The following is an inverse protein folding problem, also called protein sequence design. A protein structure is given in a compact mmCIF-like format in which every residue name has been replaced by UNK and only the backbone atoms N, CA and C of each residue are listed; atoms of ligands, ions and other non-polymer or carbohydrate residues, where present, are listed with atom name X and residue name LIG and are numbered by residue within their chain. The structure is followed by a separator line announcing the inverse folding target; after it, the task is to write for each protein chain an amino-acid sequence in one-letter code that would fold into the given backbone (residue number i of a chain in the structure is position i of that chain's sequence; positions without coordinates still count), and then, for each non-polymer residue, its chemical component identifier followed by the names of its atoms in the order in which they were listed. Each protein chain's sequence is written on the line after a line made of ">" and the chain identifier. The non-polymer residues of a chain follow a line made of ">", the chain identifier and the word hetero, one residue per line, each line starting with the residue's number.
data_IF_943917496191
#
_entry.id   IF_943917496191
#
_cell.length_a   1.000
_cell.length_b   1.000
_cell.length_c   1.000
_cell.angle_alpha   90.00
_cell.angle_beta   90.00
_cell.angle_gamma   90.00
#
_symmetry.space_group_name_H-M   'P 1'
#
loop_
_entity.id
_entity.type
_entity.pdbx_description
1 polymer ?
#
# COMPACT_ATOMS: atom_id res chain seq x y z
N UNK A 1 20.95 4.42 10.33
CA UNK A 1 19.49 4.33 9.59
C UNK A 1 19.62 2.82 9.14
N UNK A 2 17.97 2.23 8.88
CA UNK A 2 17.74 0.97 8.92
C UNK A 2 16.47 1.05 7.99
N UNK A 3 15.83 0.77 7.09
CA UNK A 3 14.43 0.08 6.38
C UNK A 3 13.66 -0.87 7.03
N UNK A 4 12.51 -0.55 7.80
CA UNK A 4 11.44 -1.27 7.71
C UNK A 4 10.60 -2.24 6.76
N UNK A 5 10.49 -3.68 6.94
CA UNK A 5 10.08 -4.60 5.99
C UNK A 5 8.66 -5.40 6.89
N UNK A 6 7.49 -4.63 6.70
CA UNK A 6 6.10 -4.79 7.32
C UNK A 6 5.07 -4.87 6.36
N UNK A 7 5.20 -5.32 5.30
CA UNK A 7 4.29 -4.89 4.22
C UNK A 7 3.75 -3.45 4.30
N UNK A 8 2.48 -3.22 4.14
CA UNK A 8 1.13 -2.68 4.48
C UNK A 8 1.68 -1.67 5.97
N UNK A 9 1.83 -2.55 7.05
CA UNK A 9 2.14 -1.74 8.14
C UNK A 9 3.54 -1.02 7.94
N UNK A 10 4.32 -1.13 7.26
CA UNK A 10 5.84 -0.39 7.27
C UNK A 10 5.93 0.59 8.19
N UNK A 11 5.41 1.37 7.40
CA UNK A 11 5.21 3.32 8.02
C UNK A 11 5.15 3.25 9.65
N UNK A 12 4.35 2.97 9.78
CA UNK A 12 3.76 2.82 11.16
C UNK A 12 4.42 1.81 11.93
N UNK A 13 4.95 0.82 11.94
CA UNK A 13 6.35 0.17 12.43
C UNK A 13 7.26 1.20 12.73
N UNK A 14 7.91 2.12 11.31
CA UNK A 14 9.00 2.77 12.06
C UNK A 14 8.70 4.12 13.06
N UNK A 15 6.96 4.47 13.08
CA UNK A 15 6.90 5.33 14.00
C UNK A 15 6.99 4.54 15.20
N UNK A 16 6.77 3.47 15.33
CA UNK A 16 6.83 2.77 16.36
C UNK A 16 8.23 2.59 17.44
N UNK A 17 8.98 2.26 16.27
CA UNK A 17 10.37 1.63 16.41
C UNK A 17 10.92 3.44 17.14
N UNK A 18 10.63 3.99 16.24
CA UNK A 18 11.11 5.62 16.82
C UNK A 18 10.67 6.30 17.97
N UNK A 19 9.28 6.16 18.33
CA UNK A 19 9.01 6.33 19.97
C UNK A 19 9.76 5.33 20.83
N UNK A 20 10.16 4.12 20.60
CA UNK A 20 10.34 3.43 21.63
C UNK A 20 11.67 3.65 21.98
N UNK A 21 12.50 4.23 20.30
CA UNK A 21 14.31 4.99 20.74
C UNK A 21 14.19 6.15 21.36
N UNK A 22 13.18 6.98 21.75
CA UNK A 22 12.97 7.90 22.13
C UNK A 22 12.63 7.65 23.79
N UNK A 23 11.88 6.80 24.24
CA UNK A 23 11.49 6.11 25.35
C UNK A 23 12.47 5.80 26.01
N UNK A 24 13.37 5.08 24.92
CA UNK A 24 14.66 4.13 25.78
C UNK A 24 16.06 4.78 26.28
N UNK A 25 15.68 6.45 25.35
CA UNK A 25 16.83 7.25 25.56
C UNK A 25 18.13 6.77 24.79
N UNK A 26 17.46 5.80 23.57
CA UNK A 26 18.69 5.89 22.71
C UNK A 26 18.89 6.56 21.40
N UNK A 27 17.90 7.63 21.31
CA UNK A 27 18.20 9.21 20.23
C UNK A 27 17.43 9.37 21.28
N UNK A 28 17.32 11.24 20.80
CA UNK A 28 16.74 12.51 21.35
C UNK A 28 15.76 12.95 20.39
N UNK A 29 16.21 12.46 19.53
CA UNK A 29 15.52 12.73 18.33
C UNK A 29 15.75 11.91 16.81
N UNK A 30 14.52 11.21 16.12
CA UNK A 30 14.23 10.20 15.53
C UNK A 30 13.54 10.71 14.05
N UNK A 31 13.80 10.71 13.10
CA UNK A 31 13.22 11.21 11.79
C UNK A 31 12.43 9.71 11.20
N UNK A 32 11.00 9.47 11.24
CA UNK A 32 10.42 8.08 10.71
C UNK A 32 9.52 8.27 9.86
N UNK A 33 9.42 7.42 9.24
CA UNK A 33 7.90 7.53 8.33
C UNK A 33 8.02 6.47 6.88
N UNK A 34 7.76 6.00 5.96
CA UNK A 34 7.49 5.12 4.59
C UNK A 34 7.64 5.84 3.40
N UNK A 35 7.84 5.16 2.94
CA UNK A 35 7.85 5.32 1.17
C UNK A 35 7.48 4.55 0.34
N UNK A 36 6.62 4.46 -0.57
CA UNK A 36 6.37 3.23 -1.69
C UNK A 36 6.28 3.74 -3.54
N UNK A 37 7.01 3.41 -3.95
CA UNK A 37 6.85 3.13 -5.69
C UNK A 37 6.44 2.03 -6.28
N UNK A 38 5.69 1.59 -6.23
CA UNK A 38 4.78 0.51 -7.08
C UNK A 38 4.99 0.95 -8.64
N UNK A 39 4.87 1.91 -9.52
CA UNK A 39 4.85 2.10 -10.54
C UNK A 39 6.62 1.43 -10.90
N UNK A 40 7.75 1.37 -10.14
CA UNK A 40 9.01 1.07 -10.23
C UNK A 40 9.03 -0.07 -9.90
N UNK A 41 7.93 -0.97 -9.43
CA UNK A 41 8.65 -2.05 -9.20
C UNK A 41 9.10 -3.24 -9.87
N UNK A 42 10.31 -3.66 -9.76
CA UNK A 42 10.96 -4.91 -10.74
C UNK A 42 10.20 -5.89 -10.57
N UNK A 43 10.23 -6.25 -11.97
CA UNK A 43 9.63 -7.82 -12.50
C UNK A 43 11.26 -8.74 -12.25
N UNK A 44 11.15 -10.19 -11.60
CA UNK A 44 11.95 -10.78 -11.33
C UNK A 44 11.48 -11.91 -12.53
N UNK A 45 12.91 -12.84 -13.27
CA UNK A 45 12.28 -13.64 -14.01
C UNK A 45 12.24 -14.98 -13.11
N UNK A 46 11.70 -15.83 -12.75
CA UNK A 46 11.67 -17.27 -12.46
C UNK A 46 11.97 -17.42 -10.33
N UNK A 47 11.18 -16.05 -10.08
CA UNK A 47 11.58 -16.52 -8.57
C UNK A 47 9.41 -16.85 -8.44
N UNK A 48 8.52 -16.70 -9.18
CA UNK A 48 7.70 -17.55 -8.89
C UNK A 48 7.20 -19.09 -9.89
N UNK A 49 7.88 -19.91 -8.85
CA UNK A 49 7.61 -21.71 -9.90
C UNK A 49 6.03 -21.71 -10.01
N UNK A 50 5.04 -20.94 -9.13
CA UNK A 50 4.02 -21.63 -8.87
C UNK A 50 2.37 -20.58 -8.90
N UNK A 51 3.01 -19.12 -9.42
CA UNK A 51 1.85 -18.16 -9.67
C UNK A 51 2.03 -17.54 -10.79
N UNK A 52 1.36 -18.43 -11.85
CA UNK A 52 1.80 -17.40 -13.33
C UNK A 52 0.62 -16.06 -13.29
N UNK A 53 1.55 -15.10 -12.69
CA UNK A 53 0.73 -13.83 -12.95
C UNK A 53 2.09 -13.37 -14.46
N UNK A 54 1.23 -12.87 -15.68
CA UNK A 54 1.82 -13.07 -17.12
C UNK A 54 1.97 -14.01 -17.90
N UNK A 55 2.20 -13.58 -19.29
CA UNK A 55 2.89 -15.16 -20.23
C UNK A 55 3.97 -15.86 -19.77
N UNK A 56 3.09 -16.88 -18.99
CA UNK A 56 4.41 -18.08 -19.07
C UNK A 56 5.12 -18.38 -19.97
N UNK A 57 6.64 -18.20 -19.48
CA UNK A 57 7.43 -19.29 -20.57
C UNK A 57 8.16 -20.20 -20.25
N UNK A 58 7.56 -21.09 -20.52
CA UNK A 58 8.15 -22.80 -20.53
C UNK A 58 9.56 -22.90 -19.82
N UNK A 59 10.25 -22.36 -18.68
CA UNK A 59 11.52 -22.80 -18.28
C UNK A 59 12.16 -23.93 -19.02
N UNK A 60 13.46 -23.79 -19.19
CA UNK A 60 14.16 -25.10 -19.66
C UNK A 60 13.70 -26.79 -19.21
N UNK A 61 13.72 -26.64 -17.95
CA UNK A 61 13.33 -27.51 -17.08
C UNK A 61 11.67 -28.43 -16.99
N UNK A 62 11.09 -27.62 -17.67
CA UNK A 62 9.35 -28.20 -17.69
C UNK A 62 8.37 -27.82 -16.68
N UNK A 63 9.24 -26.53 -15.63
CA UNK A 63 8.46 -25.81 -14.65
C UNK A 63 8.00 -24.31 -15.31
N UNK A 64 6.45 -24.36 -15.20
CA UNK A 64 5.87 -23.15 -15.33
C UNK A 64 7.19 -21.86 -14.55
N UNK A 65 7.68 -21.25 -15.47
CA UNK A 65 8.69 -19.86 -14.41
C UNK A 65 7.65 -18.71 -14.88
N UNK A 66 6.84 -18.58 -14.04
CA UNK A 66 6.01 -16.87 -13.73
C UNK A 66 6.90 -15.65 -13.91
N UNK A 67 6.58 -14.94 -13.89
CA UNK A 67 7.08 -13.04 -14.44
C UNK A 67 6.53 -13.07 -12.74
N UNK A 68 7.61 -13.20 -11.97
CA UNK A 68 7.34 -12.89 -10.35
C UNK A 68 7.78 -11.67 -10.48
N UNK A 69 6.74 -10.65 -10.46
CA UNK A 69 7.43 -8.96 -10.10
C UNK A 69 7.53 -9.30 -8.52
N UNK A 70 7.99 -8.21 -7.86
CA UNK A 70 7.94 -7.44 -6.38
C UNK A 70 6.29 -7.21 -6.25
N UNK A 71 5.55 -6.98 -7.19
CA UNK A 71 4.29 -7.05 -7.11
C UNK A 71 3.73 -8.86 -6.49
N UNK A 72 4.00 -9.86 -6.85
CA UNK A 72 3.49 -11.16 -6.23
C UNK A 72 3.76 -11.09 -4.96
N UNK A 73 5.21 -10.50 -4.42
CA UNK A 73 5.65 -10.71 -3.24
C UNK A 73 4.95 -9.66 -2.25
N UNK A 74 4.22 -8.67 -2.72
CA UNK A 74 3.51 -7.59 -2.21
C UNK A 74 1.99 -8.01 -2.01
N UNK A 75 1.31 -8.71 -3.22
CA UNK A 75 0.23 -8.82 -3.13
C UNK A 75 -0.42 -10.01 -3.00
N UNK A 76 0.89 -10.91 -2.92
CA UNK A 76 0.53 -12.57 -2.70
C UNK A 76 1.24 -12.65 -1.22
N UNK A 77 0.08 -13.52 -0.28
CA UNK A 77 0.74 -14.10 0.82
C UNK A 77 1.19 -15.08 0.97
N UNK A 78 2.77 -15.43 0.98
CA UNK A 78 3.29 -15.89 0.70
C UNK A 78 3.20 -17.32 1.56
N UNK A 79 2.68 -16.65 2.73
CA UNK A 79 2.19 -18.05 3.54
C UNK A 79 0.84 -18.40 3.31
N UNK A 80 -0.08 -17.67 2.22
CA UNK A 80 -1.53 -18.22 1.96
C UNK A 80 -1.75 -18.20 0.66
N UNK A 81 -0.74 -18.44 -0.50
CA UNK A 81 -0.89 -18.70 -1.75
C UNK A 81 -1.87 -17.86 -2.18
N UNK A 82 -3.04 -17.07 -1.84
CA UNK A 82 -3.76 -16.21 -2.27
C UNK A 82 -3.29 -14.57 -2.44
N UNK A 83 -3.93 -13.82 -3.30
CA UNK A 83 -4.08 -12.36 -3.39
C UNK A 83 -4.31 -11.87 -2.56
N UNK A 84 -4.65 -10.50 -2.32
CA UNK A 84 -4.80 -9.70 -1.12
C UNK A 84 -6.69 -9.76 -1.36
N UNK A 85 -6.77 -9.07 -3.04
CA UNK A 85 -8.35 -9.51 -3.16
C UNK A 85 -9.38 -10.51 -2.55
N UNK A 86 -8.55 -11.84 -3.14
CA UNK A 86 -8.83 -12.64 -2.58
C UNK A 86 -9.30 -13.42 -0.89
N UNK A 87 -8.26 -12.84 -0.37
CA UNK A 87 -8.62 -12.68 1.10
C UNK A 87 -9.95 -11.81 1.89
N UNK A 88 -9.56 -10.41 0.76
CA UNK A 88 -11.11 -9.62 1.02
C UNK A 88 -12.17 -10.10 0.86
N UNK A 89 -12.82 -10.69 -0.26
CA UNK A 89 -13.43 -11.88 -0.76
C UNK A 89 -14.14 -12.67 0.41
N UNK A 90 -13.25 -13.60 0.92
CA UNK A 90 -13.03 -14.78 2.24
C UNK A 90 -13.60 -13.88 3.14
N UNK A 91 -12.92 -12.14 3.96
CA UNK A 91 -13.39 -12.11 4.82
C UNK A 91 -14.90 -11.30 4.71
N UNK A 92 -15.11 -10.73 3.48
CA UNK A 92 -16.89 -9.56 3.49
C UNK A 92 -17.47 -11.13 3.52
N UNK A 93 -17.28 -12.20 3.06
CA UNK A 93 -18.27 -13.46 3.18
C UNK A 93 -18.37 -14.28 5.11
N UNK A 94 -16.96 -14.47 5.63
CA UNK A 94 -17.30 -14.52 6.59
C UNK A 94 -18.10 -13.63 7.52
N UNK A 95 -17.75 -12.42 7.18
CA UNK A 95 -18.18 -11.11 8.13
C UNK A 95 -19.86 -10.80 7.98
N UNK A 96 -20.31 -11.39 6.49
CA UNK A 96 -21.79 -10.91 5.66
C UNK A 96 -21.74 -9.67 5.53
N UNK A 97 -20.48 -9.16 4.80
CA UNK A 97 -20.66 -8.05 4.27
C UNK A 97 -21.17 -8.59 2.74
N UNK A 98 -22.23 -7.37 2.39
CA UNK A 98 -22.27 -7.47 1.11
C UNK A 98 -21.72 -6.69 -0.15
N UNK A 99 -22.26 -7.10 -1.38
CA UNK A 99 -21.55 -5.75 -2.67
C UNK A 99 -22.25 -4.82 -2.21
N UNK A 100 -23.71 -4.32 -2.32
CA UNK A 100 -24.04 -3.48 -1.93
C UNK A 100 -23.37 -2.62 -1.20
N UNK A 101 -23.27 -2.97 0.33
CA UNK A 101 -22.73 -2.31 1.40
C UNK A 101 -21.18 -1.88 1.21
N UNK A 102 -20.35 -2.38 0.24
CA UNK A 102 -18.97 -2.18 -0.47
C UNK A 102 -19.19 -1.34 -1.16
N UNK A 103 -20.04 -1.13 -2.28
CA UNK A 103 -20.20 -0.43 -3.49
C UNK A 103 -21.15 0.84 -3.14
N UNK A 104 -21.80 1.52 -1.78
CA UNK A 104 -22.04 2.33 -0.89
C UNK A 104 -21.06 2.80 -0.41
N UNK A 105 -20.21 2.27 0.17
CA UNK A 105 -18.81 2.80 0.80
C UNK A 105 -18.17 3.31 -0.02
N UNK A 106 -17.71 2.56 -0.91
CA UNK A 106 -16.51 2.97 -2.30
C UNK A 106 -16.91 4.89 -2.34
N UNK A 107 -17.72 5.19 -3.05
CA UNK A 107 -18.26 6.46 -3.82
C UNK A 107 -18.58 7.40 -2.40
N UNK A 108 -18.62 7.34 -1.06
CA UNK A 108 -18.44 7.58 -0.11
C UNK A 108 -16.91 8.19 0.46
N UNK A 109 -16.27 7.33 0.38
CA UNK A 109 -15.46 7.34 0.67
C UNK A 109 -13.93 8.37 -0.62
N UNK A 110 -14.49 7.93 -2.16
CA UNK A 110 -13.93 9.35 -2.57
C UNK A 110 -14.56 10.67 -2.56
N UNK A 111 -15.65 10.42 -2.13
CA UNK A 111 -16.11 12.08 -1.94
C UNK A 111 -15.86 12.62 -0.78
N UNK A 112 -15.32 11.94 0.17
CA UNK A 112 -14.57 12.72 1.41
C UNK A 112 -13.42 13.09 0.87
N UNK A 113 -12.59 12.69 0.05
CA UNK A 113 -11.37 12.68 -0.19
C UNK A 113 -11.24 13.57 -1.19
N UNK A 114 -12.00 13.93 -1.96
CA UNK A 114 -12.42 14.91 -3.19
C UNK A 114 -12.85 15.96 -2.28
N UNK A 115 -13.59 16.50 -1.48
CA UNK A 115 -13.83 17.30 -0.21
C UNK A 115 -12.96 17.74 0.50
N UNK A 116 -12.22 17.11 1.08
CA UNK A 116 -10.93 17.37 1.92
C UNK A 116 -9.70 17.93 0.74
N UNK A 117 -9.30 17.86 -0.60
CA UNK A 117 -8.63 17.96 -1.41
C UNK A 117 -8.48 19.34 -2.07
N UNK A 118 -10.29 19.82 -2.27
CA UNK A 118 -10.59 21.18 -2.57
C UNK A 118 -10.49 22.10 -1.45
N UNK A 119 -10.40 21.76 0.19
CA UNK A 119 -10.00 22.73 1.05
C UNK A 119 -9.08 22.62 1.42
N UNK A 120 -8.37 21.69 1.14
CA UNK A 120 -6.68 21.72 0.97
C UNK A 120 -5.84 22.86 -0.05
N UNK A 121 -6.41 22.72 -1.39
CA UNK A 121 -6.36 23.83 -2.42
C UNK A 121 -6.72 24.38 -2.32
N UNK A 122 -7.62 24.96 -1.43
CA UNK A 122 -8.12 26.49 -1.10
C UNK A 122 -7.14 27.00 -0.13
N UNK A 123 -7.26 25.96 0.99
CA UNK A 123 -6.31 27.02 2.29
C UNK A 123 -4.96 27.26 1.70
N UNK A 124 -4.15 26.51 0.87
CA UNK A 124 -2.99 26.82 0.16
C UNK A 124 -2.79 27.60 -0.75
N UNK A 125 -4.17 28.14 -1.44
CA UNK A 125 -4.34 29.21 -2.49
C UNK A 125 -4.52 30.27 -1.28
N UNK A 126 -5.14 30.19 -0.24
CA UNK A 126 -4.90 31.35 0.67
C UNK A 126 -4.15 31.75 0.82
N UNK A 127 -3.32 30.77 1.79
CA UNK A 127 -1.83 30.98 2.36
C UNK A 127 -0.74 31.40 1.10
N UNK A 128 -0.95 31.26 -0.38
CA UNK A 128 -0.29 31.64 -1.21
C UNK A 128 -0.94 33.18 -1.84
N UNK A 129 -1.66 33.68 -1.15
CA UNK A 129 -2.40 35.56 -1.29
C UNK A 129 -3.29 35.28 -2.54
N UNK A 130 -3.30 34.06 -3.20
CA UNK A 130 -4.29 33.88 -4.39
C UNK A 130 -5.74 34.73 -4.32
N UNK A 131 -6.44 34.77 -3.06
CA UNK A 131 -7.63 34.28 -2.82
C UNK A 131 -8.02 35.87 -1.73
N UNK A 132 -7.34 36.42 -0.96
CA UNK A 132 -7.45 37.93 -0.98
C UNK A 132 -8.40 38.71 -1.47
N UNK A 133 -9.99 39.26 -0.95
CA UNK A 133 -10.19 40.50 -2.00
C UNK A 133 -9.38 41.41 -1.61
N UNK A 134 -8.90 41.88 -2.53
CA UNK A 134 -8.42 43.12 -2.72
C UNK A 134 -9.75 44.26 -2.59
N UNK A 135 -9.65 44.49 -1.63
CA UNK A 135 -11.21 45.60 -1.33
C UNK A 135 -11.38 45.54 0.72
#
# INVERSE_FOLDING_TARGET
>A
MFTVSRICGSGFQSIVNAAQMIQLGEAPTVVAGGMENMSQAPTFYGACGHLPIGPTTTGRNGIAQGHGGLFVHQFVGWNVGSFMAQTSDEICKRKGVTREETDEFAPMSMLVQRHRLKQHLRARDCSRGRLWPQG
#
